data_IF_888893441927
#
_entry.id   IF_888893441927
#
_cell.length_a   1.000
_cell.length_b   1.000
_cell.length_c   1.000
_cell.angle_alpha   90.00
_cell.angle_beta   90.00
_cell.angle_gamma   90.00
#
_symmetry.space_group_name_H-M   'P 1'
#
loop_
_entity.id
_entity.type
_entity.pdbx_description
1 polymer ?
#
# COMPACT_ATOMS: atom_id res chain seq x y z
N UNK A 1 -20.28 -10.61 16.62
CA UNK A 1 -18.81 -9.89 17.20
C UNK A 1 -18.53 -9.09 16.13
N UNK A 2 -18.80 -7.63 16.68
CA UNK A 2 -17.91 -6.42 15.37
C UNK A 2 -16.69 -6.68 15.35
N UNK A 3 -16.69 -7.28 13.73
CA UNK A 3 -15.21 -7.26 13.19
C UNK A 3 -14.62 -6.33 13.32
N UNK A 4 -13.31 -5.89 13.57
CA UNK A 4 -12.48 -4.97 13.93
C UNK A 4 -11.94 -4.69 12.78
N UNK A 5 -12.02 -3.40 11.38
CA UNK A 5 -11.40 -3.26 10.52
C UNK A 5 -10.44 -2.24 10.98
N UNK A 6 -8.90 -2.54 10.04
CA UNK A 6 -7.58 -1.52 10.14
C UNK A 6 -7.43 -1.11 8.72
N UNK A 7 -7.29 -2.29 7.75
CA UNK A 7 -6.91 -1.50 6.87
C UNK A 7 -8.04 -2.43 5.26
N UNK A 8 -8.21 -2.37 4.73
CA UNK A 8 -8.66 -3.12 3.42
C UNK A 8 -7.91 -4.04 2.68
N UNK A 9 -6.04 -4.05 2.80
CA UNK A 9 -5.55 -5.08 2.39
C UNK A 9 -5.30 -6.20 3.18
N UNK A 10 -5.47 -5.93 5.05
CA UNK A 10 -5.18 -6.81 5.51
C UNK A 10 -6.55 -7.68 6.06
N UNK A 11 -7.47 -6.56 6.23
CA UNK A 11 -8.96 -7.38 7.01
C UNK A 11 -9.10 -8.66 6.54
N UNK A 12 -8.95 -8.58 5.31
CA UNK A 12 -9.03 -10.16 4.63
C UNK A 12 -7.74 -11.67 4.72
N UNK A 13 -6.92 -10.69 5.67
CA UNK A 13 -6.08 -11.49 5.79
C UNK A 13 -4.56 -10.74 5.02
N UNK A 14 -3.20 -11.41 5.39
CA UNK A 14 -2.28 -10.86 4.87
C UNK A 14 -1.98 -11.62 3.37
N UNK A 15 -1.30 -10.87 2.69
CA UNK A 15 -0.91 -11.45 1.02
C UNK A 15 0.76 -11.81 1.17
N UNK A 16 1.14 -12.92 0.94
CA UNK A 16 2.62 -12.85 1.19
C UNK A 16 3.03 -12.18 -0.46
N UNK A 17 4.48 -12.16 0.08
CA UNK A 17 5.22 -11.80 -1.31
C UNK A 17 5.46 -12.35 -2.32
N UNK A 18 5.26 -12.25 -3.24
CA UNK A 18 5.86 -13.26 -4.67
C UNK A 18 7.78 -13.43 -4.28
N UNK A 19 8.67 -14.30 -4.33
CA UNK A 19 9.68 -14.43 -4.11
C UNK A 19 11.02 -13.71 -5.04
N UNK A 20 10.01 -13.49 -6.14
CA UNK A 20 10.65 -12.75 -7.91
C UNK A 20 10.16 -11.76 -8.12
N UNK A 21 9.61 -10.73 -7.13
CA UNK A 21 8.73 -9.62 -7.57
C UNK A 21 9.57 -8.62 -8.46
N UNK A 22 9.67 -8.07 -9.50
CA UNK A 22 10.38 -7.34 -9.83
C UNK A 22 9.73 -5.91 -9.88
N UNK A 23 8.71 -5.45 -8.73
CA UNK A 23 8.26 -3.94 -9.12
C UNK A 23 7.20 -3.94 -10.14
N UNK A 24 6.61 -2.86 -10.26
CA UNK A 24 4.57 -2.35 -10.60
C UNK A 24 4.87 -1.13 -11.12
N UNK A 25 3.87 -1.18 -11.42
CA UNK A 25 3.38 0.74 -11.55
C UNK A 25 1.60 1.20 -10.33
N UNK A 26 2.09 2.14 -9.96
CA UNK A 26 1.01 2.80 -8.65
C UNK A 26 0.76 3.69 -10.00
N UNK A 27 -0.45 4.00 -9.19
CA UNK A 27 -1.77 5.23 -10.07
C UNK A 27 -2.22 5.57 -8.99
N UNK A 28 -2.82 6.91 -9.44
CA UNK A 28 -4.42 7.41 -8.37
C UNK A 28 -5.23 7.30 -8.53
N UNK A 29 -6.39 7.67 -8.19
CA UNK A 29 -7.62 7.30 -8.05
C UNK A 29 -8.55 8.06 -9.04
N UNK A 30 -7.94 9.27 -9.92
CA UNK A 30 -8.49 9.58 -11.02
C UNK A 30 -9.05 8.87 -12.01
N UNK A 31 -10.42 8.97 -12.76
CA UNK A 31 -10.82 8.25 -13.85
C UNK A 31 -9.60 8.56 -15.03
N UNK A 32 -9.51 9.63 -15.56
CA UNK A 32 -8.58 10.06 -16.69
C UNK A 32 -7.00 10.81 -16.29
N UNK A 33 -6.16 10.58 -16.97
CA UNK A 33 -5.07 11.87 -16.68
C UNK A 33 -4.15 11.34 -15.61
N UNK A 34 -4.20 9.98 -14.93
CA UNK A 34 -3.85 9.39 -13.52
C UNK A 34 -2.27 9.93 -13.59
N UNK A 35 -2.10 10.44 -12.23
CA UNK A 35 -0.07 10.43 -11.91
C UNK A 35 -0.23 8.33 -11.82
N UNK A 36 1.23 8.43 -12.77
CA UNK A 36 1.99 7.17 -12.96
C UNK A 36 3.20 7.32 -12.34
N UNK A 37 3.49 6.29 -11.07
CA UNK A 37 4.64 6.01 -10.21
C UNK A 37 5.04 4.56 -11.08
N UNK A 38 6.53 4.39 -11.55
CA UNK A 38 6.95 3.34 -11.75
C UNK A 38 8.12 3.12 -10.14
N UNK A 39 8.06 1.69 -9.96
CA UNK A 39 9.25 1.22 -8.75
C UNK A 39 9.87 -0.09 -9.52
N UNK A 40 10.72 0.07 -9.18
CA UNK A 40 11.67 -0.93 -10.34
C UNK A 40 12.09 -2.20 -9.13
N UNK A 41 11.23 -2.61 -8.84
CA UNK A 41 11.76 -3.36 -7.51
C UNK A 41 10.77 -3.96 -6.30
N UNK A 42 11.14 -4.58 -5.83
CA UNK A 42 10.95 -5.36 -4.37
C UNK A 42 10.87 -4.19 -3.07
N UNK A 43 9.53 -3.51 -2.67
CA UNK A 43 9.83 -2.87 -1.89
C UNK A 43 9.95 -3.67 -0.04
N UNK A 44 10.65 -3.39 0.90
CA UNK A 44 11.37 -3.31 2.30
C UNK A 44 10.14 -2.65 3.24
N UNK A 45 9.73 -3.25 4.16
CA UNK A 45 8.80 -3.21 5.97
C UNK A 45 8.08 -2.76 5.37
N UNK A 46 6.99 -3.54 4.49
CA UNK A 46 5.72 -3.01 4.63
C UNK A 46 4.82 -3.34 6.01
N UNK A 47 4.49 -2.27 6.28
CA UNK A 47 3.31 -1.82 7.50
C UNK A 47 1.97 -1.22 7.77
N UNK A 48 1.62 -1.46 8.40
CA UNK A 48 -0.12 -0.81 8.90
C UNK A 48 0.75 0.41 10.06
N UNK A 49 0.40 1.48 9.55
CA UNK A 49 0.65 2.77 9.92
C UNK A 49 -0.48 3.28 10.83
N UNK A 50 -0.50 3.91 12.19
CA UNK A 50 -1.44 4.36 12.71
C UNK A 50 -1.37 5.91 12.71
N UNK A 51 -0.22 6.81 12.16
CA UNK A 51 -0.28 8.09 12.49
C UNK A 51 -0.97 8.77 11.55
N UNK A 52 -1.64 10.42 12.04
CA UNK A 52 -2.13 11.18 11.35
C UNK A 52 -1.82 11.80 10.01
N UNK A 53 -0.91 11.30 9.86
CA UNK A 53 0.15 12.30 8.51
C UNK A 53 0.21 11.24 7.42
N UNK A 54 0.16 10.06 7.56
CA UNK A 54 -0.38 8.43 6.36
C UNK A 54 -1.13 8.97 5.62
N UNK A 55 -1.22 8.66 4.24
CA UNK A 55 -2.74 8.90 3.95
C UNK A 55 -3.65 7.45 4.26
N UNK A 56 -4.93 7.48 4.30
CA UNK A 56 -5.38 6.20 4.67
C UNK A 56 -6.56 6.13 3.15
N UNK A 57 -7.39 5.33 2.91
CA UNK A 57 -8.10 4.68 1.73
C UNK A 57 -9.65 5.48 2.35
N UNK A 58 -10.45 5.98 2.00
CA UNK A 58 -11.67 6.12 2.75
C UNK A 58 -12.39 4.71 3.74
N UNK A 59 -12.33 5.20 4.78
CA UNK A 59 -13.24 4.25 6.04
C UNK A 59 -12.07 3.29 6.58
N UNK A 60 -10.63 3.02 6.64
CA UNK A 60 -9.55 2.70 6.82
C UNK A 60 -9.36 3.64 8.46
N UNK A 61 -8.80 2.94 9.36
CA UNK A 61 -8.17 3.51 10.44
C UNK A 61 -6.83 3.63 10.56
N UNK A 62 -6.02 2.65 9.76
CA UNK A 62 -4.54 2.55 9.51
C UNK A 62 -4.58 3.13 7.63
N UNK A 63 -3.15 3.66 7.85
CA UNK A 63 -2.26 3.45 6.55
C UNK A 63 -1.82 2.10 5.83
N UNK A 64 -1.37 1.61 4.99
CA UNK A 64 -0.56 0.82 4.40
C UNK A 64 0.45 1.10 4.15
N UNK A 65 1.63 1.29 4.27
CA UNK A 65 2.87 2.21 3.60
C UNK A 65 4.06 1.19 3.55
N UNK A 66 4.92 1.08 2.78
CA UNK A 66 6.54 0.70 2.33
C UNK A 66 7.71 1.58 2.05
N UNK A 67 8.89 0.96 2.22
CA UNK A 67 9.54 1.71 1.45
C UNK A 67 10.22 1.29 0.49
N UNK A 68 10.59 2.36 -0.36
CA UNK A 68 11.89 1.60 -1.47
C UNK A 68 12.64 2.89 -1.81
N UNK A 69 14.50 2.20 -1.94
CA UNK A 69 15.21 3.20 -2.77
C UNK A 69 14.70 3.95 -3.27
N UNK A 70 14.65 5.96 -3.25
CA UNK A 70 14.37 6.70 -4.23
C UNK A 70 14.75 6.55 -5.61
N UNK A 71 16.43 5.89 -5.42
CA UNK A 71 16.17 5.89 -7.23
C UNK A 71 16.45 4.30 -7.88
N UNK A 72 14.93 3.78 -7.30
CA UNK A 72 14.46 2.52 -8.02
C UNK A 72 13.87 2.93 -9.31
#
# INVERSE_FOLDING_TARGET
MASVKIHPAVDGGLKPAAKNFAGGTLYCNCSQNRVEISIKGQCAHNHVCGCTKCWKPKGALFSQVAVVGRDN
#
